data_IF_912016890798
#
_entry.id   IF_912016890798
#
_cell.length_a   1.000
_cell.length_b   1.000
_cell.length_c   1.000
_cell.angle_alpha   90.00
_cell.angle_beta   90.00
_cell.angle_gamma   90.00
#
_symmetry.space_group_name_H-M   'P 1'
#
loop_
_entity.id
_entity.type
_entity.pdbx_description
1 polymer ?
#
# COMPACT_ATOMS: atom_id res chain seq x y z
N UNK A 1 -11.47 -5.12 10.11
CA UNK A 1 -10.10 -5.91 10.13
C UNK A 1 -9.54 -6.31 10.77
N UNK A 2 -9.30 -7.32 11.11
CA UNK A 2 -8.30 -8.23 12.81
C UNK A 2 -7.44 -7.48 12.96
N UNK A 3 -7.40 -7.01 14.77
CA UNK A 3 -5.69 -6.40 15.14
C UNK A 3 -4.97 -7.21 15.18
N UNK A 4 -3.86 -6.85 14.56
CA UNK A 4 -2.47 -7.47 14.19
C UNK A 4 -2.09 -7.11 15.42
N UNK A 5 -1.73 -8.26 16.25
CA UNK A 5 -1.10 -7.99 17.18
C UNK A 5 0.62 -7.14 17.33
N UNK A 6 1.17 -6.63 18.71
CA UNK A 6 2.11 -5.88 18.51
C UNK A 6 3.58 -6.46 18.34
N UNK A 7 3.49 -8.28 18.22
CA UNK A 7 4.45 -9.10 18.16
C UNK A 7 4.72 -9.30 16.57
N UNK A 8 3.25 -9.20 15.75
CA UNK A 8 3.58 -10.07 14.56
C UNK A 8 3.80 -8.40 13.75
N UNK A 9 3.44 -6.93 14.14
CA UNK A 9 3.95 -6.04 14.06
C UNK A 9 5.28 -5.65 13.75
N UNK A 10 5.88 -5.80 14.76
CA UNK A 10 7.80 -5.72 15.22
C UNK A 10 8.31 -7.24 13.76
N UNK A 11 7.57 -8.26 14.02
CA UNK A 11 7.86 -9.02 12.67
C UNK A 11 7.65 -8.57 11.12
N UNK A 12 6.75 -8.00 11.09
CA UNK A 12 6.60 -7.50 10.08
C UNK A 12 7.30 -6.14 9.29
N UNK A 13 7.69 -5.35 10.64
CA UNK A 13 8.40 -4.24 10.21
C UNK A 13 10.01 -4.88 9.94
N UNK A 14 10.13 -5.96 10.89
CA UNK A 14 11.53 -6.34 10.29
C UNK A 14 11.99 -7.64 9.17
N UNK A 15 11.11 -7.75 8.97
CA UNK A 15 11.41 -8.53 7.65
C UNK A 15 11.18 -7.41 6.57
N UNK A 16 10.29 -6.29 6.68
CA UNK A 16 10.23 -5.65 5.42
C UNK A 16 11.23 -4.98 5.48
N UNK A 17 11.93 -4.61 6.47
CA UNK A 17 13.48 -3.92 6.41
C UNK A 17 14.45 -5.39 5.74
N UNK A 18 14.40 -6.37 5.48
CA UNK A 18 15.02 -7.74 5.09
C UNK A 18 14.76 -7.61 3.45
N UNK A 19 13.30 -7.22 3.45
CA UNK A 19 13.20 -7.30 1.75
C UNK A 19 13.53 -8.24 0.86
N UNK A 20 13.66 -9.29 1.19
CA UNK A 20 13.69 -11.16 0.31
C UNK A 20 12.43 -11.60 1.26
N UNK A 21 12.48 -12.93 -0.03
CA UNK A 21 11.22 -13.92 0.07
C UNK A 21 12.25 -14.68 1.39
N UNK A 22 11.46 -15.14 2.36
CA UNK A 22 12.19 -15.82 3.84
C UNK A 22 11.44 -16.88 3.97
N UNK A 23 12.24 -18.67 3.81
CA UNK A 23 12.00 -19.39 4.46
C UNK A 23 11.41 -19.62 6.14
N UNK A 24 10.91 -20.55 6.34
CA UNK A 24 10.03 -20.51 7.76
C UNK A 24 11.68 -20.76 8.91
N UNK A 25 12.40 -21.19 8.38
CA UNK A 25 13.81 -21.42 8.77
C UNK A 25 15.26 -20.24 8.94
N UNK A 26 14.70 -19.49 7.67
CA UNK A 26 15.25 -18.20 7.30
C UNK A 26 14.49 -17.35 8.28
N UNK A 27 13.47 -17.25 7.84
CA UNK A 27 12.43 -15.82 9.44
C UNK A 27 13.04 -16.42 10.66
N UNK A 28 13.29 -17.79 11.19
CA UNK A 28 13.34 -17.92 12.78
C UNK A 28 14.68 -17.35 12.95
N UNK A 29 15.85 -17.86 12.11
CA UNK A 29 17.05 -17.15 12.77
C UNK A 29 17.21 -15.75 12.31
N UNK A 30 16.61 -15.03 11.39
CA UNK A 30 16.19 -13.74 11.16
C UNK A 30 15.48 -13.24 12.60
N UNK A 31 14.13 -13.80 13.35
CA UNK A 31 13.36 -13.10 14.43
C UNK A 31 14.11 -13.91 15.60
N UNK A 32 15.04 -14.78 15.81
CA UNK A 32 15.49 -15.03 16.78
C UNK A 32 14.54 -16.07 17.77
N UNK A 33 13.53 -16.39 17.08
CA UNK A 33 12.87 -17.69 17.23
C UNK A 33 13.11 -18.80 17.87
N UNK A 34 12.77 -19.40 19.28
CA UNK A 34 13.20 -20.35 20.09
C UNK A 34 12.87 -22.16 19.05
N UNK A 35 11.29 -21.59 18.10
CA UNK A 35 10.79 -22.32 17.68
C UNK A 35 10.12 -22.12 16.36
N UNK A 36 10.74 -23.58 14.77
CA UNK A 36 9.91 -22.84 13.95
C UNK A 36 8.49 -23.20 13.89
N UNK A 37 7.68 -23.86 14.45
CA UNK A 37 6.23 -23.60 14.62
C UNK A 37 5.92 -22.50 15.36
N UNK A 38 6.15 -22.00 16.19
CA UNK A 38 6.59 -20.40 16.63
C UNK A 38 6.40 -19.87 15.31
N UNK A 39 7.37 -19.40 14.61
CA UNK A 39 7.93 -18.63 13.58
C UNK A 39 6.76 -19.06 12.12
N UNK A 40 6.49 -20.07 12.28
CA UNK A 40 5.17 -20.39 11.11
C UNK A 40 4.33 -19.45 11.50
N UNK A 41 3.76 -20.00 12.81
CA UNK A 41 2.49 -19.12 13.20
C UNK A 41 2.61 -17.63 13.07
N UNK A 42 3.08 -16.93 12.99
CA UNK A 42 3.57 -15.60 13.18
C UNK A 42 3.30 -15.40 11.67
N UNK A 43 4.25 -16.08 10.68
CA UNK A 43 4.07 -15.36 9.47
C UNK A 43 2.95 -16.22 8.47
N UNK A 44 2.07 -17.07 8.85
CA UNK A 44 0.93 -17.41 8.82
C UNK A 44 -0.42 -16.21 9.28
N UNK A 45 -0.21 -15.82 10.48
CA UNK A 45 -0.52 -14.19 10.95
C UNK A 45 -0.98 -13.27 9.79
N UNK A 46 0.85 -12.81 9.22
CA UNK A 46 1.00 -11.79 8.49
C UNK A 46 -0.03 -12.12 7.05
N UNK A 47 -0.10 -13.38 6.42
CA UNK A 47 -0.44 -13.76 5.50
C UNK A 47 -2.07 -14.00 5.74
N UNK A 48 -2.67 -14.23 7.08
CA UNK A 48 -4.19 -13.73 7.00
C UNK A 48 -4.66 -12.42 6.99
N UNK A 49 -3.41 -11.36 7.68
CA UNK A 49 -3.41 -10.07 7.76
C UNK A 49 -3.51 -9.19 6.56
N UNK A 50 -3.25 -10.41 5.17
CA UNK A 50 -2.48 -9.58 3.91
C UNK A 50 -1.52 -8.69 3.72
N UNK A 51 -0.51 -9.26 5.23
CA UNK A 51 0.60 -8.74 5.20
C UNK A 51 2.07 -9.39 4.39
N UNK A 52 1.77 -10.46 4.13
CA UNK A 52 2.39 -11.40 3.51
C UNK A 52 1.89 -12.49 2.61
N UNK A 53 2.46 -12.94 1.60
CA UNK A 53 1.85 -13.91 1.03
C UNK A 53 3.07 -15.22 0.53
N UNK A 54 2.26 -16.71 0.14
CA UNK A 54 3.63 -17.71 0.45
C UNK A 54 3.95 -17.48 -1.43
N UNK A 55 5.07 -17.53 -1.92
CA UNK A 55 5.69 -17.78 -3.40
C UNK A 55 5.31 -19.42 -3.89
N UNK A 56 5.44 -19.48 -4.78
CA UNK A 56 5.92 -20.68 -5.54
C UNK A 56 6.52 -21.64 -4.78
N UNK A 57 7.51 -21.15 -4.33
CA UNK A 57 8.72 -21.71 -3.76
C UNK A 57 8.40 -22.10 -2.39
N UNK A 58 7.15 -21.73 -1.63
CA UNK A 58 7.04 -22.02 0.02
C UNK A 58 7.52 -20.74 0.81
N UNK A 59 7.98 -20.45 0.49
CA UNK A 59 8.98 -18.60 0.81
C UNK A 59 7.55 -17.45 1.46
N UNK A 60 7.70 -17.04 2.23
CA UNK A 60 6.89 -15.72 2.81
C UNK A 60 7.67 -14.91 1.90
N UNK A 61 6.73 -13.78 1.55
CA UNK A 61 7.34 -12.65 0.64
C UNK A 61 6.39 -11.49 1.50
N UNK A 62 6.90 -10.85 2.25
CA UNK A 62 6.06 -9.88 2.51
C UNK A 62 5.61 -8.48 1.52
N UNK A 63 4.21 -7.86 2.21
CA UNK A 63 3.52 -7.37 1.18
C UNK A 63 4.18 -6.02 1.15
N UNK A 64 5.15 -5.60 0.32
CA UNK A 64 5.51 -4.21 0.19
C UNK A 64 4.45 -3.16 0.08
N UNK A 65 3.42 -3.32 -0.75
CA UNK A 65 2.37 -2.67 -1.34
C UNK A 65 1.30 -2.60 -0.14
N UNK A 66 1.50 -1.31 0.51
CA UNK A 66 0.12 -0.94 0.97
C UNK A 66 -0.79 -1.64 0.07
N UNK A 67 -2.29 -1.86 0.44
CA UNK A 67 -3.03 -2.44 -0.21
C UNK A 67 -3.76 -1.52 -1.11
N UNK A 68 -4.33 -2.40 -2.14
CA UNK A 68 -5.05 -1.69 -3.06
C UNK A 68 -6.04 -0.43 -3.02
N UNK A 69 -6.17 -0.46 -1.85
CA UNK A 69 -6.99 0.72 -1.30
C UNK A 69 -5.90 2.19 -1.06
N UNK A 70 -4.78 1.91 -0.66
CA UNK A 70 -3.22 2.85 -0.61
C UNK A 70 -2.88 3.14 -2.49
N UNK A 71 -3.40 2.15 -3.35
CA UNK A 71 -2.52 2.17 -4.44
C UNK A 71 -3.57 3.27 -4.98
N UNK A 72 -4.12 4.24 -4.99
CA UNK A 72 -4.59 5.80 -4.79
C UNK A 72 -3.64 6.71 -4.31
N UNK A 73 -2.12 6.10 -3.98
CA UNK A 73 -1.73 7.01 -3.38
C UNK A 73 0.12 6.97 -3.85
N UNK A 74 0.68 8.51 -4.58
CA UNK A 74 1.45 8.50 -4.76
C UNK A 74 2.99 8.74 -3.87
N UNK A 75 3.88 8.88 -3.83
CA UNK A 75 4.68 8.98 -2.96
C UNK A 75 5.42 10.35 -3.49
N UNK A 76 5.62 11.89 -3.09
CA UNK A 76 6.45 12.68 -3.42
C UNK A 76 7.46 13.02 -1.95
N UNK A 77 8.99 12.45 -2.32
CA UNK A 77 9.65 12.54 -1.15
C UNK A 77 9.26 12.53 0.41
N UNK A 78 8.30 12.70 0.47
CA UNK A 78 8.22 12.44 2.28
C UNK A 78 6.22 12.82 2.91
N UNK A 79 5.93 12.81 1.99
CA UNK A 79 4.11 13.24 1.77
C UNK A 79 3.48 12.11 1.17
N UNK A 80 2.41 11.48 1.54
CA UNK A 80 1.74 10.03 1.19
C UNK A 80 0.90 11.00 0.29
N UNK A 81 0.56 11.20 -0.99
CA UNK A 81 -0.38 12.39 -1.36
C UNK A 81 -1.11 11.32 -2.41
N UNK A 82 -2.60 11.64 -2.40
CA UNK A 82 -3.34 10.51 -3.07
C UNK A 82 -3.37 11.21 -4.59
N UNK A 83 -2.83 9.81 -5.66
CA UNK A 83 -3.26 10.21 -7.02
C UNK A 83 -3.82 10.95 -7.40
N UNK A 84 -5.30 10.86 -6.77
CA UNK A 84 -6.87 11.67 -6.98
C UNK A 84 -6.19 13.23 -7.04
N UNK A 85 -5.85 12.91 -6.55
CA UNK A 85 -5.20 14.74 -6.01
C UNK A 85 -4.22 15.80 -7.43
N UNK A 86 -3.23 14.60 -8.00
CA UNK A 86 -2.37 15.13 -9.03
C UNK A 86 -3.87 15.30 -10.27
N UNK A 87 -4.52 14.57 -10.17
CA UNK A 87 -5.74 14.13 -11.34
C UNK A 87 -6.27 15.37 -11.14
N UNK A 88 -7.00 15.94 -9.92
CA UNK A 88 -7.91 16.47 -9.57
C UNK A 88 -7.34 17.86 -10.42
N UNK A 89 -6.02 18.28 -9.90
CA UNK A 89 -5.13 19.41 -9.78
C UNK A 89 -5.26 20.35 -11.04
N UNK A 90 -4.73 18.76 -12.36
CA UNK A 90 -4.41 18.31 -13.68
C UNK A 90 -6.12 19.04 -14.45
N UNK A 91 -6.95 18.22 -14.06
CA UNK A 91 -8.30 18.64 -14.53
C UNK A 91 -8.98 19.54 -14.66
N UNK A 92 -8.75 20.17 -12.94
CA UNK A 92 -8.93 21.52 -12.36
C UNK A 92 -8.43 22.82 -13.50
N UNK A 93 -6.48 22.69 -13.16
CA UNK A 93 -5.90 24.02 -14.66
C UNK A 93 -6.66 23.22 -15.81
N UNK A 94 -7.56 22.36 -16.45
CA UNK A 94 -7.42 22.10 -17.93
C UNK A 94 -8.26 23.05 -17.89
N UNK A 95 -9.52 22.18 -17.23
CA UNK A 95 -11.01 22.73 -17.00
C UNK A 95 -11.09 24.60 -17.17
N UNK A 96 -10.15 24.76 -16.29
CA UNK A 96 -9.95 26.75 -16.00
C UNK A 96 -9.31 27.05 -16.82
N UNK A 97 -8.10 26.92 -17.79
CA UNK A 97 -7.68 27.64 -19.03
C UNK A 97 -8.12 27.04 -20.02
N UNK A 98 -9.36 26.11 -19.94
CA UNK A 98 -9.83 25.91 -21.65
C UNK A 98 -11.11 26.97 -21.46
N UNK A 99 -12.14 27.02 -20.10
CA UNK A 99 -13.23 28.40 -19.86
C UNK A 99 -12.34 30.08 -19.86
N UNK A 100 -11.01 29.83 -19.91
CA UNK A 100 -10.44 31.59 -19.87
C UNK A 100 -9.88 31.84 -21.09
N UNK A 101 -9.83 31.07 -21.91
CA UNK A 101 -9.55 31.48 -23.36
C UNK A 101 -11.02 30.67 -24.72
N UNK A 102 -11.61 30.19 -24.52
CA UNK A 102 -13.21 29.99 -24.41
C UNK A 102 -14.05 30.91 -23.91
N UNK A 103 -14.89 32.09 -24.54
CA UNK A 103 -15.70 33.23 -23.59
C UNK A 103 -16.81 32.23 -23.76
N UNK A 104 -16.78 30.99 -22.66
CA UNK A 104 -17.74 29.90 -22.82
C UNK A 104 -19.07 30.46 -21.74
N UNK A 105 -20.38 30.40 -22.00
CA UNK A 105 -21.39 30.19 -21.22
C UNK A 105 -21.38 29.43 -20.15
N UNK A 106 -20.88 30.73 -18.37
CA UNK A 106 -21.02 29.53 -17.47
C UNK A 106 -21.95 28.18 -17.14
N UNK A 107 -23.15 28.37 -17.57
CA UNK A 107 -24.01 26.54 -17.31
C UNK A 107 -23.31 25.79 -18.05
N UNK A 108 -22.39 25.78 -18.92
CA UNK A 108 -21.95 24.36 -19.59
C UNK A 108 -21.00 24.06 -18.13
N UNK A 109 -19.53 24.77 -17.48
CA UNK A 109 -19.23 24.47 -16.81
C UNK A 109 -19.68 23.71 -15.11
N UNK A 110 -20.74 24.00 -15.02
CA UNK A 110 -21.64 23.86 -14.00
C UNK A 110 -21.78 22.14 -14.48
N UNK A 111 -22.47 21.98 -15.67
CA UNK A 111 -23.20 20.82 -16.12
C UNK A 111 -21.77 19.89 -15.94
N UNK A 112 -20.60 20.39 -16.56
CA UNK A 112 -19.47 18.88 -16.20
C UNK A 112 -18.96 18.69 -15.05
N UNK A 113 -18.99 19.94 -14.27
CA UNK A 113 -18.63 19.69 -12.52
C UNK A 113 -19.75 18.97 -11.54
N UNK A 114 -20.67 18.28 -12.12
CA UNK A 114 -21.66 17.95 -11.13
C UNK A 114 -21.98 16.00 -11.88
N UNK A 115 -20.94 15.73 -12.73
CA UNK A 115 -20.97 14.40 -13.50
C UNK A 115 -19.85 13.96 -13.43
#
# INVERSE_FOLDING_TARGET
>A
MRAVDSETLKVYIKLLKYGKPVGVREAQRLLGYRSPGKTQRVLERLVKANLAFRNENGDYVIVKELPPQLASYMVIRKLILPRSLVYATFTTTFVVTYTLLTDLPAHLVIVLAIV
#
